data_IF_721191231388
#
_entry.id   IF_721191231388
#
_cell.length_a   1.000
_cell.length_b   1.000
_cell.length_c   1.000
_cell.angle_alpha   90.00
_cell.angle_beta   90.00
_cell.angle_gamma   90.00
#
_symmetry.space_group_name_H-M   'P 1'
#
loop_
_entity.id
_entity.type
_entity.pdbx_description
1 polymer ?
#
# COMPACT_ATOMS: atom_id res chain seq x y z
N UNK A 1 -18.72 -4.83 17.25
CA UNK A 1 -18.86 -6.27 16.87
C UNK A 1 -20.08 -6.64 18.04
N UNK A 2 -20.67 -7.01 16.93
CA UNK A 2 -21.78 -8.04 17.85
C UNK A 2 -21.27 -9.48 18.46
N UNK A 3 -22.32 -9.53 19.60
CA UNK A 3 -22.08 -11.11 20.17
C UNK A 3 -22.26 -12.15 19.40
N UNK A 4 -23.25 -12.15 18.30
CA UNK A 4 -23.15 -13.03 16.96
C UNK A 4 -22.23 -13.10 16.38
N UNK A 5 -21.46 -11.97 16.18
CA UNK A 5 -20.55 -11.89 15.35
C UNK A 5 -18.99 -12.66 16.23
N UNK A 6 -18.89 -12.33 17.37
CA UNK A 6 -17.86 -12.97 18.14
C UNK A 6 -17.95 -14.54 18.28
N UNK A 7 -19.21 -14.82 18.68
CA UNK A 7 -19.47 -16.51 18.92
C UNK A 7 -18.73 -16.85 17.34
N UNK A 8 -19.52 -16.37 16.19
CA UNK A 8 -19.14 -17.04 14.86
C UNK A 8 -17.75 -16.83 14.10
N UNK A 9 -16.92 -16.16 14.80
CA UNK A 9 -15.60 -15.80 14.80
C UNK A 9 -15.05 -17.31 15.32
N UNK A 10 -15.59 -16.89 17.07
CA UNK A 10 -14.51 -18.00 17.89
C UNK A 10 -15.06 -19.72 17.39
N UNK A 11 -15.89 -20.11 16.49
CA UNK A 11 -16.93 -20.91 15.69
C UNK A 11 -15.70 -20.95 14.91
N UNK A 12 -15.68 -20.16 13.79
CA UNK A 12 -15.05 -20.67 12.47
C UNK A 12 -13.50 -20.74 13.17
N UNK A 13 -12.54 -20.38 13.94
CA UNK A 13 -11.26 -20.04 14.73
C UNK A 13 -11.30 -22.01 15.25
N UNK A 14 -12.55 -22.87 15.56
CA UNK A 14 -12.30 -23.87 16.17
C UNK A 14 -12.28 -24.73 15.00
N UNK A 15 -12.88 -24.86 13.82
CA UNK A 15 -12.30 -25.83 12.50
C UNK A 15 -11.30 -25.02 11.48
N UNK A 16 -11.46 -24.13 11.72
CA UNK A 16 -10.29 -23.29 10.75
C UNK A 16 -8.87 -22.58 11.37
N UNK A 17 -7.81 -23.38 11.65
CA UNK A 17 -6.48 -22.76 12.37
C UNK A 17 -6.40 -21.70 11.18
N UNK A 18 -6.12 -20.47 12.39
CA UNK A 18 -5.41 -18.97 11.50
C UNK A 18 -4.37 -19.33 11.00
N UNK A 19 -4.22 -18.61 9.56
CA UNK A 19 -2.73 -18.76 8.92
C UNK A 19 -2.56 -20.27 8.25
N UNK A 20 -3.38 -21.06 8.15
CA UNK A 20 -3.15 -22.14 7.50
C UNK A 20 -3.59 -21.83 5.98
N UNK A 21 -2.26 -22.45 5.31
CA UNK A 21 -2.25 -22.46 3.94
C UNK A 21 -3.15 -22.74 3.70
N UNK A 22 -3.79 -23.96 3.51
CA UNK A 22 -4.74 -25.21 2.93
C UNK A 22 -5.58 -25.68 4.09
N UNK A 23 -6.34 -25.02 4.59
CA UNK A 23 -7.19 -25.50 5.66
C UNK A 23 -7.88 -26.67 5.24
N UNK A 24 -7.94 -28.29 6.01
CA UNK A 24 -8.56 -29.36 5.96
C UNK A 24 -10.41 -29.16 5.86
N UNK A 25 -10.38 -27.80 5.72
CA UNK A 25 -11.81 -27.84 5.30
C UNK A 25 -12.78 -26.38 5.18
N UNK A 26 -13.63 -25.98 4.99
CA UNK A 26 -14.45 -24.35 4.68
C UNK A 26 -15.56 -24.56 5.65
N UNK A 27 -15.25 -23.30 6.30
CA UNK A 27 -16.29 -22.94 6.88
C UNK A 27 -17.12 -21.47 6.21
N UNK A 28 -18.41 -21.58 6.07
CA UNK A 28 -19.75 -20.88 5.49
C UNK A 28 -20.26 -20.54 6.32
N UNK A 29 -20.36 -19.09 6.75
CA UNK A 29 -21.52 -18.26 8.12
C UNK A 29 -22.87 -17.89 6.87
N UNK A 30 -24.11 -18.44 7.74
CA UNK A 30 -25.50 -17.80 7.04
C UNK A 30 -25.48 -18.43 5.70
N UNK A 31 -25.60 -20.02 5.34
CA UNK A 31 -26.11 -20.50 4.67
C UNK A 31 -27.52 -20.73 4.24
N UNK A 32 -28.42 -20.17 3.60
CA UNK A 32 -29.86 -19.94 3.12
C UNK A 32 -30.31 -21.38 2.14
N UNK A 33 -31.08 -22.04 2.40
CA UNK A 33 -31.77 -23.33 1.72
C UNK A 33 -32.09 -22.33 0.58
N UNK A 34 -31.75 -22.80 -0.75
CA UNK A 34 -32.28 -22.60 -1.89
C UNK A 34 -32.01 -20.79 -2.46
N UNK A 35 -31.55 -19.91 -1.50
CA UNK A 35 -30.71 -19.30 -1.80
C UNK A 35 -32.28 -17.81 -0.73
N UNK A 36 -33.30 -18.65 -0.26
CA UNK A 36 -34.13 -18.06 0.77
C UNK A 36 -33.36 -16.97 1.71
N UNK A 37 -33.71 -15.65 1.82
CA UNK A 37 -33.38 -15.10 2.91
C UNK A 37 -33.89 -14.73 3.86
N UNK A 38 -35.12 -15.60 4.03
CA UNK A 38 -36.10 -16.07 5.25
C UNK A 38 -35.23 -16.87 6.10
N UNK A 39 -36.05 -16.48 7.01
CA UNK A 39 -35.05 -16.93 8.41
C UNK A 39 -35.61 -18.40 8.17
N UNK A 40 -36.23 -19.25 8.19
CA UNK A 40 -36.85 -19.96 7.84
C UNK A 40 -35.76 -21.48 7.12
N UNK A 41 -35.28 -20.89 6.85
CA UNK A 41 -34.48 -21.88 6.08
C UNK A 41 -32.79 -21.50 6.39
N UNK A 42 -32.39 -20.86 7.04
CA UNK A 42 -31.06 -20.59 6.78
C UNK A 42 -30.65 -21.45 8.58
N UNK A 43 -28.97 -21.83 8.19
CA UNK A 43 -28.71 -22.18 8.89
C UNK A 43 -27.24 -20.81 9.35
N UNK A 44 -27.01 -20.99 10.20
CA UNK A 44 -26.57 -19.99 11.29
C UNK A 44 -24.46 -19.82 9.97
N UNK A 45 -23.95 -21.42 10.77
CA UNK A 45 -23.02 -21.65 10.08
C UNK A 45 -22.90 -22.94 9.69
N UNK A 46 -22.20 -23.71 9.19
CA UNK A 46 -21.51 -24.31 8.62
C UNK A 46 -20.21 -24.91 8.05
N UNK A 47 -19.99 -26.23 8.36
CA UNK A 47 -18.25 -26.49 8.61
C UNK A 47 -18.25 -27.93 7.35
N UNK A 48 -17.64 -28.06 6.18
CA UNK A 48 -17.16 -28.90 5.62
C UNK A 48 -15.76 -29.70 5.65
N UNK A 49 -15.74 -30.45 6.30
CA UNK A 49 -14.60 -30.94 5.76
C UNK A 49 -14.01 -31.53 4.83
N UNK A 50 -12.78 -31.51 4.78
CA UNK A 50 -12.56 -31.93 3.65
C UNK A 50 -11.19 -33.57 3.71
N UNK A 51 -10.68 -33.58 4.81
CA UNK A 51 -9.83 -34.54 4.90
C UNK A 51 -9.94 -35.98 6.39
N UNK A 52 -9.28 -37.08 5.98
CA UNK A 52 -9.96 -38.38 6.91
C UNK A 52 -10.15 -37.47 8.62
N UNK A 53 -8.96 -36.87 8.91
CA UNK A 53 -8.90 -36.07 10.03
C UNK A 53 -10.23 -35.23 10.18
N UNK A 54 -11.09 -34.96 9.78
CA UNK A 54 -12.37 -34.31 9.69
C UNK A 54 -13.36 -35.09 9.48
N UNK A 55 -13.08 -35.68 9.13
CA UNK A 55 -13.99 -36.77 8.85
C UNK A 55 -14.83 -36.80 7.69
N UNK A 56 -14.57 -35.73 7.10
CA UNK A 56 -15.49 -35.44 6.03
C UNK A 56 -16.63 -34.97 5.94
N UNK A 57 -17.16 -34.92 7.11
CA UNK A 57 -18.22 -34.37 8.03
C UNK A 57 -18.73 -33.23 7.32
N UNK A 58 -20.29 -33.32 6.78
CA UNK A 58 -21.02 -31.47 7.12
C UNK A 58 -21.77 -31.39 8.58
N UNK A 59 -21.47 -30.41 9.09
CA UNK A 59 -21.64 -29.91 10.14
C UNK A 59 -22.37 -28.66 10.41
N UNK A 60 -24.08 -28.42 10.71
CA UNK A 60 -24.57 -27.43 11.26
C UNK A 60 -24.37 -26.89 12.41
N UNK A 61 -24.75 -25.72 12.37
CA UNK A 61 -24.56 -24.74 13.31
C UNK A 61 -25.97 -24.51 13.75
N UNK A 62 -26.67 -23.62 15.14
CA UNK A 62 -27.44 -22.47 14.90
C UNK A 62 -27.07 -21.92 16.52
N UNK A 63 -27.17 -20.57 16.12
CA UNK A 63 -26.61 -19.85 17.26
C UNK A 63 -27.44 -19.26 17.93
N UNK A 64 -27.24 -18.95 19.90
CA UNK A 64 -28.24 -18.61 20.23
C UNK A 64 -27.31 -17.47 20.95
N UNK A 65 -27.79 -16.61 20.86
CA UNK A 65 -26.77 -15.29 22.13
C UNK A 65 -27.58 -14.88 23.28
N UNK A 66 -28.63 -15.15 23.20
CA UNK A 66 -29.68 -14.75 25.09
C UNK A 66 -30.75 -15.61 25.31
N UNK A 67 -30.99 -16.19 26.20
CA UNK A 67 -31.73 -17.14 26.64
C UNK A 67 -33.54 -16.79 26.32
N UNK A 68 -33.47 -15.55 25.92
CA UNK A 68 -35.02 -14.99 24.77
C UNK A 68 -34.79 -15.68 23.32
N UNK A 69 -33.79 -15.40 22.41
CA UNK A 69 -33.74 -16.10 21.81
C UNK A 69 -33.61 -17.71 21.36
N UNK A 70 -32.78 -18.48 22.59
CA UNK A 70 -33.11 -19.85 22.81
C UNK A 70 -34.30 -20.01 22.87
N UNK A 71 -36.06 -19.55 23.85
CA UNK A 71 -36.86 -20.02 23.81
C UNK A 71 -38.08 -19.84 22.82
N UNK A 72 -37.22 -18.79 21.89
CA UNK A 72 -37.88 -18.30 20.75
C UNK A 72 -37.46 -19.69 19.34
N UNK A 73 -36.49 -20.19 19.52
CA UNK A 73 -36.16 -21.52 19.28
C UNK A 73 -37.06 -22.67 19.34
N UNK A 74 -37.30 -22.40 20.51
CA UNK A 74 -37.81 -23.57 21.07
C UNK A 74 -39.61 -23.62 20.40
N UNK A 75 -39.80 -22.17 20.57
CA UNK A 75 -41.26 -22.26 20.30
C UNK A 75 -41.88 -22.50 18.81
N UNK A 76 -40.69 -22.32 18.20
CA UNK A 76 -40.95 -22.42 16.47
C UNK A 76 -40.38 -23.73 15.84
N UNK A 77 -41.16 -24.89 16.46
CA UNK A 77 -40.61 -26.26 15.70
C UNK A 77 -40.34 -26.55 14.97
N UNK A 78 -39.56 -27.06 13.83
CA UNK A 78 -39.08 -27.08 12.77
C UNK A 78 -38.05 -26.01 12.06
N UNK A 79 -37.70 -25.16 12.33
CA UNK A 79 -36.96 -24.30 11.83
C UNK A 79 -35.65 -24.73 11.73
N UNK A 80 -35.06 -25.14 12.52
CA UNK A 80 -33.90 -25.63 12.53
C UNK A 80 -33.52 -26.93 11.85
N UNK A 81 -34.90 -28.09 11.91
CA UNK A 81 -34.99 -29.42 10.99
C UNK A 81 -34.60 -29.09 10.09
N UNK A 82 -35.09 -28.20 8.95
CA UNK A 82 -34.63 -28.32 7.17
C UNK A 82 -33.05 -28.65 6.68
N UNK A 83 -32.04 -27.94 7.50
CA UNK A 83 -30.61 -27.85 8.06
C UNK A 83 -30.03 -29.49 9.02
N UNK A 84 -30.64 -29.57 9.95
CA UNK A 84 -30.10 -30.58 10.71
C UNK A 84 -30.33 -31.77 10.44
N UNK A 85 -31.21 -31.40 9.44
CA UNK A 85 -31.73 -33.11 8.26
C UNK A 85 -30.39 -33.29 7.48
N UNK A 86 -29.97 -32.21 6.90
CA UNK A 86 -29.24 -32.01 5.90
C UNK A 86 -27.84 -32.72 6.64
N UNK A 87 -26.80 -32.22 7.68
CA UNK A 87 -25.88 -32.56 8.12
C UNK A 87 -25.30 -33.86 8.77
N UNK A 88 -24.36 -34.17 9.11
CA UNK A 88 -23.87 -35.27 9.56
C UNK A 88 -24.43 -35.12 11.27
N UNK A 89 -23.47 -33.76 11.48
CA UNK A 89 -24.01 -33.49 13.11
C UNK A 89 -24.38 -31.67 13.13
N UNK A 90 -25.42 -31.83 14.22
CA UNK A 90 -26.16 -30.42 14.72
C UNK A 90 -25.47 -29.90 16.07
N UNK A 91 -24.76 -28.90 15.46
CA UNK A 91 -24.66 -28.13 16.63
C UNK A 91 -25.02 -26.92 17.02
N UNK A 92 -25.66 -26.70 18.42
CA UNK A 92 -26.11 -25.28 18.89
C UNK A 92 -25.26 -24.51 19.72
N UNK A 93 -24.75 -23.27 19.42
CA UNK A 93 -24.00 -22.44 19.94
C UNK A 93 -24.65 -21.46 20.68
N UNK A 94 -23.63 -21.61 21.70
CA UNK A 94 -24.16 -20.55 23.19
C UNK A 94 -23.25 -19.87 23.59
N UNK A 95 -23.23 -18.46 24.18
CA UNK A 95 -22.16 -18.09 24.99
C UNK A 95 -21.99 -17.94 26.16
N UNK A 96 -22.88 -18.98 26.54
CA UNK A 96 -23.00 -19.72 27.69
C UNK A 96 -23.81 -20.64 27.97
N UNK A 97 -23.80 -21.89 28.84
CA UNK A 97 -24.57 -22.72 28.74
C UNK A 97 -25.36 -22.80 29.56
N UNK A 98 -25.59 -21.95 30.26
CA UNK A 98 -26.69 -21.25 31.07
C UNK A 98 -27.65 -21.07 30.21
N UNK A 99 -27.62 -20.84 29.28
CA UNK A 99 -28.91 -20.07 28.00
C UNK A 99 -29.56 -21.77 28.03
N UNK A 100 -29.39 -22.59 28.07
CA UNK A 100 -30.20 -23.75 27.89
C UNK A 100 -30.43 -24.54 29.09
N UNK A 101 -31.41 -24.96 29.28
CA UNK A 101 -31.84 -25.59 30.62
C UNK A 101 -31.48 -27.44 30.33
N UNK A 102 -31.86 -28.37 31.78
CA UNK A 102 -31.42 -29.34 31.27
C UNK A 102 -33.10 -30.17 30.55
N UNK A 103 -32.95 -30.60 30.10
CA UNK A 103 -33.96 -31.30 29.07
C UNK A 103 -34.77 -30.45 27.81
N UNK A 104 -34.47 -29.42 27.48
CA UNK A 104 -34.86 -28.19 26.87
C UNK A 104 -33.90 -28.36 25.12
N UNK A 105 -33.15 -29.56 25.61
CA UNK A 105 -32.01 -29.53 24.42
C UNK A 105 -32.56 -30.62 23.39
N UNK A 106 -32.89 -30.43 22.20
CA UNK A 106 -33.49 -31.52 21.02
C UNK A 106 -32.34 -32.73 21.36
N UNK A 107 -33.32 -34.32 21.38
CA UNK A 107 -32.54 -34.97 20.87
C UNK A 107 -31.32 -35.32 19.63
N UNK A 108 -30.08 -35.46 19.92
CA UNK A 108 -29.19 -35.51 18.95
C UNK A 108 -28.52 -34.48 18.63
N UNK A 109 -28.92 -33.22 19.54
CA UNK A 109 -27.93 -31.92 19.07
C UNK A 109 -27.28 -31.63 20.47
N UNK A 110 -26.43 -31.17 19.92
CA UNK A 110 -25.49 -30.72 20.91
C UNK A 110 -25.02 -28.92 21.17
N UNK A 111 -24.52 -28.65 22.19
CA UNK A 111 -24.02 -27.67 22.54
C UNK A 111 -22.59 -27.16 22.91
N UNK A 112 -22.22 -26.34 22.11
CA UNK A 112 -20.92 -25.55 22.03
C UNK A 112 -20.95 -24.56 22.46
N UNK A 113 -19.80 -23.88 23.40
CA UNK A 113 -19.57 -22.97 23.74
C UNK A 113 -18.53 -22.68 24.08
N UNK A 114 -17.84 -21.40 24.37
CA UNK A 114 -16.18 -20.16 24.83
C UNK A 114 -16.01 -21.48 25.45
N UNK A 115 -14.89 -21.84 25.51
CA UNK A 115 -14.25 -22.07 27.34
C UNK A 115 -13.85 -20.77 27.62
N UNK A 116 -13.15 -21.35 28.67
CA UNK A 116 -12.40 -20.18 29.70
C UNK A 116 -11.34 -18.91 29.15
N UNK A 117 -10.89 -19.93 28.18
CA UNK A 117 -9.91 -19.24 27.68
C UNK A 117 -10.48 -18.45 26.25
N UNK A 118 -11.60 -18.45 26.37
CA UNK A 118 -12.24 -17.77 24.72
C UNK A 118 -11.30 -18.25 23.16
N UNK A 119 -10.98 -19.45 23.33
CA UNK A 119 -10.18 -19.46 22.43
C UNK A 119 -10.01 -20.83 21.92
N UNK A 120 -11.34 -21.46 22.52
CA UNK A 120 -11.33 -22.79 21.98
C UNK A 120 -12.84 -23.07 22.49
N UNK A 121 -14.14 -23.67 21.28
CA UNK A 121 -14.92 -23.86 21.99
C UNK A 121 -15.07 -25.63 22.90
N UNK A 122 -16.10 -25.28 23.67
CA UNK A 122 -15.84 -26.42 24.18
C UNK A 122 -17.57 -27.35 24.06
N UNK A 123 -17.11 -28.69 24.01
CA UNK A 123 -18.55 -29.45 24.09
C UNK A 123 -19.02 -29.47 25.16
N UNK A 124 -20.33 -29.28 25.18
CA UNK A 124 -21.25 -29.26 26.13
C UNK A 124 -21.47 -30.51 26.69
N UNK A 125 -22.51 -31.12 25.34
CA UNK A 125 -22.81 -32.24 25.15
C UNK A 125 -22.41 -32.82 23.28
N UNK A 126 -21.52 -34.14 23.39
CA UNK A 126 -21.83 -34.15 21.92
C UNK A 126 -22.76 -34.34 20.79
N UNK A 127 -22.91 -34.18 20.11
CA UNK A 127 -23.89 -34.36 18.98
C UNK A 127 -23.65 -35.83 18.55
N UNK A 128 -24.82 -36.21 18.48
CA UNK A 128 -25.44 -37.64 17.80
C UNK A 128 -24.79 -37.52 16.12
N UNK A 129 -23.81 -38.24 15.59
CA UNK A 129 -23.25 -38.26 14.08
C UNK A 129 -24.25 -39.58 13.50
N UNK A 130 -24.42 -38.67 12.57
CA UNK A 130 -25.48 -39.90 11.69
C UNK A 130 -24.01 -40.52 10.84
N UNK A 131 -24.63 -41.75 10.27
CA UNK A 131 -24.05 -42.49 9.41
C UNK A 131 -23.22 -42.12 8.10
N UNK A 132 -21.99 -42.53 7.66
CA UNK A 132 -21.06 -42.00 7.14
C UNK A 132 -21.97 -42.15 5.83
N UNK A 133 -22.82 -42.96 5.66
CA UNK A 133 -23.06 -42.88 4.60
C UNK A 133 -24.74 -41.81 4.16
N UNK A 134 -25.02 -41.04 5.13
CA UNK A 134 -25.83 -39.91 4.83
C UNK A 134 -25.31 -39.33 4.19
N UNK A 135 -26.25 -38.33 2.94
CA UNK A 135 -25.85 -37.29 1.78
C UNK A 135 -26.73 -36.39 2.01
N UNK A 136 -26.45 -35.31 2.25
CA UNK A 136 -27.15 -33.98 1.88
C UNK A 136 -28.04 -34.16 0.65
N UNK A 137 -29.44 -33.29 0.97
CA UNK A 137 -30.11 -33.30 -0.71
C UNK A 137 -29.20 -32.47 -1.62
N UNK A 138 -29.80 -32.72 -2.95
CA UNK A 138 -29.10 -31.53 -4.01
C UNK A 138 -29.22 -29.98 -3.62
N UNK A 139 -30.67 -29.82 -2.85
CA UNK A 139 -30.87 -28.41 -2.68
C UNK A 139 -29.68 -28.17 -1.49
N UNK A 140 -29.65 -29.21 -0.53
CA UNK A 140 -28.66 -28.42 0.37
C UNK A 140 -27.00 -28.08 -0.45
N UNK A 141 -26.80 -28.80 -1.32
CA UNK A 141 -25.31 -29.09 -2.17
C UNK A 141 -25.19 -27.53 -2.58
N UNK A 142 -26.37 -27.87 -3.09
CA UNK A 142 -26.43 -25.92 -4.48
C UNK A 142 -26.43 -24.85 -3.48
N UNK A 143 -27.16 -25.03 -2.36
CA UNK A 143 -27.32 -23.79 -1.47
C UNK A 143 -25.33 -23.27 -1.11
N UNK A 144 -25.16 -24.68 -0.44
CA UNK A 144 -23.72 -24.34 0.17
C UNK A 144 -22.51 -23.99 -0.80
N UNK A 145 -22.78 -24.46 -2.27
CA UNK A 145 -21.96 -23.66 -3.56
C UNK A 145 -22.09 -22.37 -4.07
N UNK A 146 -23.10 -22.35 -3.86
CA UNK A 146 -23.75 -20.87 -4.00
C UNK A 146 -23.03 -19.85 -3.14
N UNK A 147 -23.23 -19.80 -1.57
CA UNK A 147 -22.61 -19.37 -0.61
C UNK A 147 -21.27 -19.43 -0.55
N UNK A 148 -20.94 -20.33 -1.02
CA UNK A 148 -18.97 -20.66 -0.89
C UNK A 148 -18.38 -19.29 -2.57
N UNK A 149 -19.14 -19.68 -3.41
CA UNK A 149 -18.93 -18.85 -4.34
C UNK A 149 -19.14 -16.96 -3.99
N UNK A 150 -20.16 -17.46 -3.32
CA UNK A 150 -20.21 -15.78 -3.03
C UNK A 150 -19.48 -14.64 -2.36
N UNK A 151 -19.17 -16.00 -1.23
CA UNK A 151 -18.17 -15.61 -0.27
C UNK A 151 -16.66 -15.04 -0.88
N UNK A 152 -16.53 -16.19 -1.62
CA UNK A 152 -15.17 -15.93 -2.85
C UNK A 152 -15.14 -14.94 -3.79
N UNK A 153 -16.22 -14.31 -4.41
CA UNK A 153 -16.34 -13.10 -5.17
C UNK A 153 -15.91 -11.90 -4.01
N UNK A 154 -16.90 -11.88 -3.03
CA UNK A 154 -16.83 -10.96 -2.22
C UNK A 154 -15.32 -10.48 -1.58
N UNK A 155 -14.83 -11.76 -1.18
CA UNK A 155 -13.26 -11.73 -0.50
C UNK A 155 -12.32 -11.05 -2.02
N UNK A 156 -12.33 -11.58 -3.49
CA UNK A 156 -11.51 -11.19 -4.53
C UNK A 156 -12.10 -9.73 -4.56
N UNK A 157 -13.13 -8.70 -4.70
CA UNK A 157 -13.62 -7.84 -5.00
C UNK A 157 -12.95 -6.76 -3.92
N UNK A 158 -12.90 -7.21 -2.60
CA UNK A 158 -12.34 -6.81 -1.63
C UNK A 158 -11.27 -6.78 -1.98
N UNK A 159 -10.54 -7.28 -1.86
CA UNK A 159 -8.66 -7.67 -2.29
C UNK A 159 -8.29 -6.82 -3.30
N UNK A 160 -9.09 -6.82 -4.27
CA UNK A 160 -8.95 -5.40 -5.64
C UNK A 160 -8.96 -4.21 -5.36
N UNK A 161 -10.07 -3.87 -4.18
CA UNK A 161 -10.82 -2.89 -3.96
C UNK A 161 -9.31 -1.98 -3.05
N UNK A 162 -8.62 -3.04 -2.17
CA UNK A 162 -7.68 -2.91 -1.40
C UNK A 162 -6.67 -2.42 -2.16
N UNK A 163 -6.00 -3.53 -2.84
CA UNK A 163 -4.87 -3.34 -3.96
C UNK A 163 -4.87 -1.98 -4.76
N UNK A 164 -6.31 -1.70 -5.09
CA UNK A 164 -6.52 -0.27 -5.68
C UNK A 164 -5.93 0.96 -5.22
N UNK A 165 -6.97 0.97 -4.06
CA UNK A 165 -6.61 1.66 -2.73
C UNK A 165 -5.00 2.17 -2.42
N UNK A 166 -4.51 0.85 -2.30
CA UNK A 166 -2.72 1.09 -1.98
C UNK A 166 -1.53 1.15 -3.12
N UNK A 167 -2.32 1.22 -4.17
CA UNK A 167 -1.81 1.62 -5.71
C UNK A 167 -1.90 2.98 -5.45
N UNK A 168 -3.14 3.67 -5.36
CA UNK A 168 -3.17 5.23 -5.61
C UNK A 168 -2.43 6.19 -4.28
N UNK A 169 -2.64 5.27 -3.47
CA UNK A 169 -1.60 6.14 -2.41
C UNK A 169 -0.12 5.95 -2.47
N UNK A 170 0.18 4.74 -3.73
CA UNK A 170 1.64 4.91 -3.78
C UNK A 170 2.09 5.91 -4.43
N UNK A 171 0.95 6.14 -5.70
CA UNK A 171 1.12 7.52 -7.36
C UNK A 171 1.25 8.40 -6.37
N UNK A 172 -0.18 9.03 -5.27
CA UNK A 172 -0.09 10.19 -4.45
C UNK A 172 1.60 10.63 -3.61
N UNK A 173 1.76 9.79 -3.55
CA UNK A 173 3.17 9.71 -2.29
C UNK A 173 4.22 9.82 -3.19
N UNK A 174 4.15 9.48 -4.32
CA UNK A 174 5.23 9.52 -5.51
C UNK A 174 5.57 10.64 -6.40
N UNK A 175 4.22 11.44 -6.83
CA UNK A 175 4.23 12.83 -6.96
C UNK A 175 4.29 13.64 -6.06
N UNK A 176 3.58 13.42 -5.01
CA UNK A 176 4.38 14.70 -3.87
C UNK A 176 5.04 14.43 -3.74
N UNK A 177 6.24 13.90 -3.45
CA UNK A 177 7.75 13.42 -3.44
C UNK A 177 8.32 14.19 -5.11
N UNK A 178 8.60 14.27 -5.70
CA UNK A 178 8.65 14.55 -7.30
C UNK A 178 8.50 16.05 -7.37
N UNK A 179 7.31 16.28 -6.84
CA UNK A 179 7.46 17.79 -6.69
C UNK A 179 7.75 18.31 -5.88
N UNK A 180 7.90 18.01 -4.33
CA UNK A 180 8.84 18.45 -4.35
C UNK A 180 10.42 18.42 -3.86
N UNK A 181 10.70 17.74 -4.33
CA UNK A 181 12.23 17.64 -5.32
C UNK A 181 12.42 18.82 -6.01
N UNK A 182 11.16 19.00 -6.77
CA UNK A 182 11.08 19.83 -8.24
C UNK A 182 11.20 21.06 -7.24
N UNK A 183 10.70 21.81 -6.79
CA UNK A 183 10.43 22.84 -5.59
C UNK A 183 11.66 23.70 -5.10
N UNK A 184 12.05 22.70 -4.20
CA UNK A 184 13.51 22.53 -3.64
C UNK A 184 14.62 22.97 -5.06
N UNK A 185 14.89 22.13 -6.04
CA UNK A 185 16.12 22.45 -6.91
C UNK A 185 15.28 23.77 -7.88
N UNK A 186 14.49 24.41 -7.32
CA UNK A 186 13.95 25.82 -8.06
C UNK A 186 15.24 27.11 -7.26
N UNK A 187 15.83 27.73 -7.85
CA UNK A 187 16.38 28.65 -7.33
C UNK A 187 15.53 29.76 -7.05
N UNK A 188 15.76 29.83 -5.28
CA UNK A 188 14.82 31.15 -4.76
C UNK A 188 14.97 32.33 -5.68
N UNK A 189 14.02 33.04 -6.51
CA UNK A 189 14.02 33.97 -7.04
C UNK A 189 14.61 35.64 -6.09
N UNK A 190 14.23 35.68 -4.84
CA UNK A 190 15.46 36.45 -3.98
C UNK A 190 16.50 35.93 -3.69
N UNK A 191 17.38 35.06 -3.90
CA UNK A 191 18.55 34.76 -4.06
C UNK A 191 18.97 34.82 -5.59
N UNK A 192 18.72 34.45 -6.39
CA UNK A 192 18.96 35.02 -7.94
C UNK A 192 18.68 36.35 -8.39
N UNK A 193 18.58 37.09 -7.76
CA UNK A 193 18.00 38.45 -7.55
C UNK A 193 19.19 39.25 -6.76
N UNK A 194 19.90 38.81 -5.36
CA UNK A 194 20.77 39.09 -4.78
C UNK A 194 22.14 39.00 -5.40
N UNK A 195 22.49 37.54 -6.10
CA UNK A 195 23.71 36.82 -6.71
C UNK A 195 23.59 38.39 -8.02
N UNK A 196 22.31 38.76 -8.92
CA UNK A 196 22.76 38.83 -10.00
C UNK A 196 23.04 40.65 -9.83
N UNK A 197 22.53 41.29 -8.33
CA UNK A 197 22.62 42.16 -8.27
C UNK A 197 24.43 42.84 -7.73
N UNK A 198 24.35 41.21 -6.98
CA UNK A 198 26.16 41.42 -6.94
C UNK A 198 27.18 41.40 -8.01
N UNK A 199 26.67 40.55 -8.87
CA UNK A 199 27.28 40.86 -10.39
C UNK A 199 27.34 41.94 -11.16
N UNK A 200 26.30 42.70 -10.83
CA UNK A 200 26.42 44.33 -11.22
C UNK A 200 27.00 45.16 -10.62
N UNK A 201 26.64 45.00 -8.93
CA UNK A 201 27.84 45.69 -8.47
C UNK A 201 29.42 45.81 -8.71
N UNK A 202 29.84 44.57 -8.59
CA UNK A 202 31.28 44.36 -9.57
C UNK A 202 31.88 44.57 -10.67
N UNK A 203 30.97 44.62 -11.73
CA UNK A 203 30.85 45.10 -13.20
C UNK A 203 30.86 46.93 -12.85
N UNK A 204 30.54 47.30 -11.67
CA UNK A 204 30.04 48.56 -11.97
C UNK A 204 28.65 49.30 -12.78
N UNK A 205 28.08 48.28 -13.23
CA UNK A 205 27.39 48.47 -14.15
C UNK A 205 26.35 47.38 -14.13
N UNK A 206 25.07 48.22 -14.69
CA UNK A 206 23.78 47.47 -14.92
C UNK A 206 23.97 46.36 -16.23
N UNK A 207 23.02 45.55 -16.08
CA UNK A 207 23.05 44.11 -16.93
C UNK A 207 21.32 44.62 -18.20
N UNK A 208 21.67 45.67 -19.41
CA UNK A 208 20.97 45.70 -20.03
C UNK A 208 20.22 43.93 -20.89
N UNK A 209 19.10 43.49 -20.61
CA UNK A 209 18.73 42.57 -21.03
C UNK A 209 18.05 42.59 -22.45
N UNK A 210 17.06 43.77 -22.35
CA UNK A 210 16.49 44.08 -23.91
C UNK A 210 17.32 44.82 -25.12
N UNK A 211 18.99 45.07 -24.65
CA UNK A 211 19.84 45.72 -25.11
C UNK A 211 20.18 44.44 -25.89
N UNK A 212 20.80 43.32 -25.22
CA UNK A 212 21.57 41.89 -25.17
C UNK A 212 20.95 40.97 -26.20
N UNK A 213 19.53 40.98 -26.21
CA UNK A 213 18.54 40.40 -27.26
C UNK A 213 18.55 40.58 -27.97
N UNK A 214 19.06 41.78 -28.59
CA UNK A 214 18.64 42.64 -30.03
C UNK A 214 19.99 43.05 -30.08
N UNK A 215 21.41 42.63 -29.78
CA UNK A 215 22.38 42.63 -30.29
C UNK A 215 22.45 43.53 -30.27
N UNK A 216 22.63 44.66 -29.67
CA UNK A 216 22.78 45.89 -29.61
C UNK A 216 24.19 46.38 -28.43
N UNK A 217 24.78 46.77 -28.40
CA UNK A 217 25.81 47.74 -27.66
C UNK A 217 25.32 48.87 -26.77
N UNK A 218 25.67 49.16 -25.72
CA UNK A 218 25.42 50.33 -25.11
C UNK A 218 26.24 50.97 -24.10
N UNK A 219 26.33 51.72 -23.46
CA UNK A 219 27.50 52.88 -23.07
C UNK A 219 26.65 53.21 -21.63
N UNK A 220 28.26 53.88 -21.34
CA UNK A 220 27.96 54.57 -19.81
C UNK A 220 27.82 53.39 -18.64
N UNK A 221 26.36 53.57 -17.72
CA UNK A 221 26.35 52.14 -16.59
C UNK A 221 25.88 51.39 -17.18
N UNK A 222 25.75 50.87 -18.12
CA UNK A 222 24.83 49.69 -18.89
C UNK A 222 25.75 48.86 -19.17
N UNK A 223 25.66 47.26 -19.41
CA UNK A 223 26.14 46.39 -20.32
C UNK A 223 25.59 45.48 -20.88
N UNK A 224 26.06 45.19 -21.78
CA UNK A 224 25.19 44.20 -22.36
C UNK A 224 25.73 42.47 -22.20
N UNK A 225 25.35 41.42 -22.36
CA UNK A 225 26.22 40.45 -22.65
C UNK A 225 26.91 40.37 -23.28
N UNK A 226 27.14 40.58 -24.64
CA UNK A 226 28.05 40.67 -25.56
C UNK A 226 29.72 41.54 -24.86
N UNK A 227 28.96 42.47 -24.44
CA UNK A 227 30.24 43.21 -23.87
C UNK A 227 30.65 42.56 -22.71
N UNK A 228 30.06 41.82 -21.80
CA UNK A 228 30.18 40.94 -20.44
C UNK A 228 31.36 39.58 -21.20
N UNK A 229 30.69 39.32 -22.11
CA UNK A 229 32.01 38.03 -22.77
C UNK A 229 33.22 38.87 -23.58
N UNK A 230 32.84 39.88 -23.65
CA UNK A 230 34.43 40.45 -24.47
C UNK A 230 35.10 40.53 -22.95
N UNK A 231 35.02 41.82 -22.07
CA UNK A 231 35.53 41.45 -20.61
C UNK A 231 35.43 40.58 -20.25
N UNK A 232 35.18 39.12 -20.20
CA UNK A 232 35.33 38.07 -19.36
C UNK A 232 36.64 37.45 -20.87
N UNK A 233 36.87 37.58 -21.59
CA UNK A 233 37.92 37.24 -22.75
C UNK A 233 39.09 37.90 -22.19
N UNK A 234 38.88 39.18 -22.18
CA UNK A 234 39.94 39.86 -21.97
C UNK A 234 40.71 39.59 -20.34
N UNK A 235 39.79 39.33 -19.25
CA UNK A 235 39.85 38.98 -18.11
C UNK A 235 41.46 37.54 -18.16
N UNK A 236 40.76 36.50 -19.18
CA UNK A 236 41.28 35.40 -19.57
C UNK A 236 42.28 35.60 -20.04
N UNK A 237 42.63 36.73 -21.08
CA UNK A 237 44.04 36.97 -21.92
C UNK A 237 45.01 37.50 -20.73
N UNK A 238 44.45 38.48 -20.24
CA UNK A 238 45.64 39.13 -18.91
C UNK A 238 45.84 37.80 -18.28
N UNK A 239 45.09 36.89 -17.53
CA UNK A 239 45.43 35.99 -16.74
C UNK A 239 46.51 35.08 -17.27
N UNK A 240 46.40 35.11 -18.71
CA UNK A 240 47.37 34.15 -19.09
C UNK A 240 48.80 35.07 -19.65
N UNK A 241 48.69 35.86 -19.92
CA UNK A 241 49.83 36.96 -19.96
C UNK A 241 50.77 37.35 -18.63
N UNK A 242 50.05 37.28 -17.79
CA UNK A 242 50.61 37.14 -15.95
C UNK A 242 51.04 35.76 -16.02
N UNK A 243 50.50 34.90 -16.13
CA UNK A 243 50.78 33.25 -16.15
C UNK A 243 52.33 32.79 -16.87
N UNK A 244 52.86 33.71 -18.28
CA UNK A 244 53.58 33.17 -19.01
C UNK A 244 54.71 34.68 -18.42
N UNK A 245 54.38 35.66 -17.98
CA UNK A 245 55.37 36.43 -17.18
C UNK A 245 55.76 36.31 -16.39
N UNK A 246 55.49 35.10 -15.21
CA UNK A 246 55.19 34.80 -13.59
C UNK A 246 56.62 33.71 -14.16
N UNK A 247 56.35 32.55 -15.28
CA UNK A 247 57.00 31.57 -15.88
C UNK A 247 58.40 32.16 -16.18
N UNK A 248 58.77 33.37 -16.88
CA UNK A 248 60.07 34.12 -17.20
C UNK A 248 60.72 34.67 -15.86
N UNK A 249 60.20 34.74 -14.42
CA UNK A 249 60.69 35.12 -13.45
C UNK A 249 61.02 33.90 -12.54
N UNK A 250 60.29 32.52 -12.83
CA UNK A 250 60.63 31.69 -11.90
C UNK A 250 62.20 31.25 -11.82
N UNK A 251 62.46 30.31 -10.84
CA UNK A 251 63.71 29.59 -10.76
C UNK A 251 63.85 28.46 -12.11
N UNK A 252 64.45 28.50 -13.09
CA UNK A 252 64.74 27.47 -13.70
C UNK A 252 65.46 26.21 -13.56
N UNK A 253 65.00 25.17 -13.89
CA UNK A 253 65.30 23.40 -14.38
C UNK A 253 66.64 23.47 -15.13
N UNK A 254 65.40 24.30 -16.39
CA UNK A 254 66.00 24.58 -18.01
C UNK A 254 65.61 25.71 -18.07
N UNK A 255 66.80 26.59 -18.12
CA UNK A 255 66.50 27.71 -18.71
C UNK A 255 66.43 28.05 -19.75
N UNK A 256 67.03 27.24 -20.62
CA UNK A 256 66.52 27.40 -22.00
C UNK A 256 65.34 26.93 -22.87
N UNK A 257 64.69 25.99 -22.21
CA UNK A 257 63.41 25.18 -23.04
C UNK A 257 62.63 25.88 -22.29
N UNK A 258 62.71 26.32 -20.90
CA UNK A 258 61.85 27.66 -20.10
C UNK A 258 61.40 28.65 -20.91
N UNK A 259 62.67 29.44 -21.08
CA UNK A 259 62.53 30.65 -21.76
C UNK A 259 61.79 30.37 -23.37
N UNK A 260 61.90 29.57 -23.96
CA UNK A 260 61.05 29.46 -25.37
C UNK A 260 59.90 29.21 -24.69
N UNK A 261 59.42 28.22 -23.99
CA UNK A 261 58.14 27.90 -23.65
C UNK A 261 57.15 29.28 -23.26
N UNK A 262 57.98 30.19 -22.06
CA UNK A 262 57.43 31.17 -21.69
C UNK A 262 57.00 32.04 -23.14
N UNK A 263 58.05 32.47 -23.60
CA UNK A 263 58.04 33.54 -24.87
C UNK A 263 56.93 32.96 -25.94
N UNK A 264 56.90 31.26 -26.25
CA UNK A 264 55.77 31.37 -27.10
C UNK A 264 54.08 31.22 -26.24
N UNK A 265 53.96 31.10 -24.98
CA UNK A 265 52.86 31.27 -24.08
C UNK A 265 52.38 32.84 -24.47
N UNK A 266 54.13 34.11 -23.60
CA UNK A 266 53.30 35.35 -24.31
C UNK A 266 53.09 35.65 -25.43
N UNK A 267 53.44 35.33 -26.16
CA UNK A 267 53.25 35.66 -27.87
C UNK A 267 51.15 35.21 -28.11
N UNK A 268 51.49 34.05 -27.46
CA UNK A 268 49.95 33.31 -27.78
C UNK A 268 48.88 34.33 -26.86
N UNK A 269 49.17 34.88 -25.48
CA UNK A 269 48.62 35.49 -25.11
C UNK A 269 48.44 36.71 -25.47
N UNK A 270 49.51 37.54 -25.70
CA UNK A 270 49.54 38.98 -26.50
C UNK A 270 48.39 38.40 -27.74
N UNK A 271 49.02 37.64 -28.71
CA UNK A 271 47.31 37.82 -29.88
C UNK A 271 46.06 37.15 -29.41
N UNK A 272 46.28 36.71 -28.52
CA UNK A 272 44.51 36.34 -27.76
C UNK A 272 43.75 38.27 -27.65
N UNK A 273 44.76 38.90 -26.83
CA UNK A 273 44.28 40.11 -26.69
C UNK A 273 44.31 40.75 -27.69
N UNK A 274 44.98 40.92 -28.98
CA UNK A 274 44.98 41.74 -30.16
C UNK A 274 43.73 41.15 -30.59
N UNK A 275 42.95 40.24 -30.47
CA UNK A 275 42.09 39.60 -30.92
C UNK A 275 40.57 40.34 -30.43
N UNK A 276 40.86 41.05 -29.09
CA UNK A 276 39.87 41.36 -28.75
C UNK A 276 39.82 43.08 -28.83
N UNK A 277 40.94 43.31 -29.28
CA UNK A 277 40.56 44.93 -29.28
C UNK A 277 40.17 45.67 -30.31
N UNK A 278 39.13 46.15 -30.03
CA UNK A 278 38.38 46.67 -31.65
C UNK A 278 39.19 47.94 -32.42
N UNK A 279 39.02 47.09 -34.12
CA UNK A 279 39.80 48.48 -34.52
C UNK A 279 39.12 49.55 -35.15
#
# INVERSE_FOLDING_TARGET
MSETDTLLALLKRHYIKPGADLPGGVFLPEVGMNGGWXAXXRCDAIYIGFTSSSXXLLVGHGLKVSRADWLNELNTPGKADAWADECHEWWLVVPSPTIVQAGELPAGXXXXHPGRSKXRMXXXKPATRKSADHRPSWDAVRSIIARSDTLRATAIHEARAAARKEAEQKITEAVDAGVXXRLARQPDAEDLQRKLKAVEAALGAEIDWVASEKGRTTWGDRVTXGQIETIAAAVRAYGAVETAAQALTAPWRDPIRNTKDAVEGLAAALEGLRSIAPS
#
